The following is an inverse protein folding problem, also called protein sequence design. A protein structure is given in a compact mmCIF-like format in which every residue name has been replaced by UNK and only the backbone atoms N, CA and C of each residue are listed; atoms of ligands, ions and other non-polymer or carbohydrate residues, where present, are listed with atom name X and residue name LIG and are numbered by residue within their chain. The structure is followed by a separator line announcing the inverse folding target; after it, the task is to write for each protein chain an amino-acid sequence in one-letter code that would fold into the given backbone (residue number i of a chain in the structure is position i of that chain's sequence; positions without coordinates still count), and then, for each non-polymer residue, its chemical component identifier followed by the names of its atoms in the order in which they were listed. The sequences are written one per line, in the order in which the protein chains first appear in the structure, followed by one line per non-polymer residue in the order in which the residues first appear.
data_IF_071678382051
#
_entry.id   IF_071678382051
#
_cell.length_a   1.000
_cell.length_b   1.000
_cell.length_c   1.000
_cell.angle_alpha   90.00
_cell.angle_beta   90.00
_cell.angle_gamma   90.00
#
_symmetry.space_group_name_H-M   'P 1'
#
loop_
_entity.id
_entity.type
_entity.pdbx_description
1 polymer ?
#
# COMPACT_ATOMS: atom_id res chain seq x y z
N UNK A 1 -10.89 6.36 -4.03
CA UNK A 1 -9.91 7.39 -4.05
C UNK A 1 -9.11 7.28 -2.57
N UNK A 2 -7.35 6.57 -2.67
CA UNK A 2 -6.55 6.32 -2.24
C UNK A 2 -5.42 7.32 -2.22
N UNK A 3 -5.31 7.95 -3.24
CA UNK A 3 -3.92 8.46 -3.55
C UNK A 3 -3.54 9.85 -2.56
N UNK A 4 -4.93 10.59 -2.46
CA UNK A 4 -4.84 11.84 -1.94
C UNK A 4 -4.60 11.42 -0.14
N UNK A 5 -5.40 10.77 0.08
CA UNK A 5 -5.53 10.01 1.47
C UNK A 5 -3.98 9.95 1.60
N UNK A 6 -2.93 9.08 1.41
CA UNK A 6 -1.41 8.84 0.80
C UNK A 6 -0.74 9.89 1.26
N UNK A 7 -1.12 10.88 -0.12
CA UNK A 7 -0.45 12.34 -0.11
C UNK A 7 -0.64 13.22 1.33
N UNK A 8 -1.70 12.69 1.90
CA UNK A 8 -1.77 14.02 2.82
C UNK A 8 -0.81 13.11 4.29
N UNK A 9 -1.61 12.45 4.16
CA UNK A 9 -0.48 11.57 5.38
C UNK A 9 1.10 11.84 5.37
N UNK A 10 1.42 11.49 4.11
CA UNK A 10 3.22 11.98 3.75
C UNK A 10 3.65 13.18 4.63
N UNK A 11 2.37 14.33 3.63
CA UNK A 11 2.53 15.35 4.23
C UNK A 11 2.76 15.94 5.64
N UNK A 12 1.52 15.33 6.17
CA UNK A 12 1.67 15.48 7.84
C UNK A 12 3.01 14.37 8.71
N UNK A 13 3.29 13.31 7.94
CA UNK A 13 4.41 12.45 8.97
C UNK A 13 6.06 13.96 8.48
N UNK A 14 6.00 14.10 7.32
CA UNK A 14 6.90 14.71 6.75
C UNK A 14 7.14 16.58 7.23
N UNK A 15 6.24 17.22 7.69
CA UNK A 15 5.88 17.95 8.74
C UNK A 15 6.69 17.56 10.20
N UNK A 16 6.59 16.76 10.68
CA UNK A 16 6.96 16.44 12.05
C UNK A 16 8.33 15.67 11.63
N UNK A 17 8.79 15.84 11.09
CA UNK A 17 10.17 15.11 10.48
C UNK A 17 10.28 13.77 10.58
N UNK A 18 9.05 12.92 10.13
CA UNK A 18 8.60 11.49 9.78
C UNK A 18 9.52 10.82 8.53
N UNK A 19 10.50 10.49 8.10
CA UNK A 19 10.35 9.79 6.98
C UNK A 19 9.54 9.02 6.38
N UNK A 20 8.80 9.33 5.23
CA UNK A 20 7.34 8.49 4.75
C UNK A 20 7.89 8.55 3.19
N UNK A 21 6.97 7.70 2.77
CA UNK A 21 6.97 7.00 0.98
C UNK A 21 5.80 6.95 0.74
N UNK A 22 5.42 6.86 -0.36
CA UNK A 22 4.06 6.28 -1.60
C UNK A 22 4.54 4.92 -1.37
N UNK A 23 3.82 4.34 -1.58
CA UNK A 23 3.51 2.86 -2.20
C UNK A 23 2.07 2.55 -3.28
N UNK A 24 2.73 2.11 -4.39
CA UNK A 24 1.72 1.72 -5.15
C UNK A 24 1.77 0.36 -4.45
N UNK A 25 0.28 -0.27 -4.42
CA UNK A 25 0.18 -1.45 -4.77
C UNK A 25 -1.38 -2.33 -5.15
N UNK A 26 -1.53 -3.21 -4.70
CA UNK A 26 -2.90 -3.95 -4.61
C UNK A 26 -2.86 -4.29 -3.27
N UNK A 27 -4.24 -4.79 -2.73
CA UNK A 27 -5.11 -5.45 -1.74
C UNK A 27 -5.35 -6.91 -2.23
N UNK A 28 -5.64 -8.07 -1.74
CA UNK A 28 -6.48 -8.53 -1.40
C UNK A 28 -7.70 -9.24 -0.72
N UNK A 29 -8.88 -9.25 -0.79
CA UNK A 29 -10.08 -8.99 0.07
C UNK A 29 -10.39 -7.87 0.54
N UNK A 30 -10.10 -6.82 -0.38
CA UNK A 30 -11.33 -5.52 -0.09
C UNK A 30 -12.60 -5.90 -0.52
N UNK A 31 -13.42 -5.25 0.61
CA UNK A 31 -14.87 -5.18 0.81
C UNK A 31 -15.50 -5.18 -1.13
N UNK A 32 -15.96 -6.33 -1.60
CA UNK A 32 -16.77 -6.13 -3.06
C UNK A 32 -17.59 -4.78 -2.79
N UNK A 33 -17.94 -4.56 -2.18
CA UNK A 33 -19.46 -3.33 -1.93
C UNK A 33 -18.53 -2.15 -1.80
N UNK A 34 -17.61 -1.99 -2.16
CA UNK A 34 -16.26 -0.93 -3.07
C UNK A 34 -16.17 -0.87 -4.13
N UNK A 35 -16.59 -1.84 -4.72
CA UNK A 35 -16.04 -2.13 -6.34
C UNK A 35 -14.93 -3.20 -6.66
N UNK A 36 -14.92 -3.41 -7.99
CA UNK A 36 -14.01 -4.22 -8.46
C UNK A 36 -12.28 -3.90 -7.37
N UNK A 37 -11.81 -4.91 -7.97
CA UNK A 37 -10.38 -5.00 -7.52
C UNK A 37 -9.16 -3.76 -8.42
N UNK A 38 -8.71 -2.71 -7.67
CA UNK A 38 -8.16 -1.67 -8.47
C UNK A 38 -6.91 -1.65 -7.86
N UNK A 39 -5.73 -0.93 -8.44
CA UNK A 39 -4.89 -0.16 -7.55
C UNK A 39 -5.19 0.13 -6.42
N UNK A 40 -3.94 0.13 -5.12
CA UNK A 40 -4.01 0.90 -4.20
C UNK A 40 -2.75 1.75 -4.14
N UNK A 41 -3.22 3.24 -3.24
CA UNK A 41 -2.03 3.65 -2.88
C UNK A 41 -2.17 3.98 -1.61
N UNK A 42 -0.66 3.43 -0.89
CA UNK A 42 -0.73 3.11 1.05
C UNK A 42 0.79 4.45 1.27
N UNK A 43 0.76 4.17 2.82
CA UNK A 43 1.72 5.09 2.88
C UNK A 43 2.76 4.10 3.86
N UNK A 44 4.18 4.03 3.92
CA UNK A 44 5.23 3.47 4.58
C UNK A 44 6.03 4.84 5.30
N UNK A 45 5.85 4.58 6.52
CA UNK A 45 6.49 5.51 7.29
C UNK A 45 8.02 4.67 8.43
N UNK A 46 9.17 5.37 7.87
CA UNK A 46 10.18 4.85 8.91
C UNK A 46 10.22 5.22 10.61
N UNK A 47 9.83 4.34 10.91
CA UNK A 47 10.32 4.28 12.46
C UNK A 47 11.03 3.71 13.37
N UNK A 48 11.56 4.36 14.23
CA UNK A 48 12.83 3.40 15.25
C UNK A 48 12.31 3.40 16.53
N UNK A 49 12.51 2.14 16.92
CA UNK A 49 12.11 1.09 17.88
C UNK A 49 13.17 2.00 19.33
N UNK A 50 12.67 1.37 20.90
CA UNK A 50 13.32 1.78 22.02
C UNK A 50 14.81 1.33 21.68
N UNK A 51 14.98 -0.27 21.03
CA UNK A 51 16.29 -0.13 21.08
C UNK A 51 16.98 0.52 19.68
N UNK A 52 16.80 1.37 19.02
CA UNK A 52 17.67 1.97 17.61
C UNK A 52 17.66 1.29 16.68
N UNK A 53 16.29 0.14 16.44
CA UNK A 53 16.19 -0.25 15.04
C UNK A 53 15.11 0.66 14.00
N UNK A 54 15.65 1.07 13.42
CA UNK A 54 14.81 1.79 12.28
C UNK A 54 14.26 1.13 11.54
N UNK A 55 12.47 0.81 11.20
CA UNK A 55 11.89 -0.04 10.24
C UNK A 55 10.83 0.60 9.38
N UNK A 56 10.58 0.22 8.43
CA UNK A 56 9.27 0.70 7.31
C UNK A 56 8.30 -0.09 7.83
N UNK A 57 6.89 0.83 8.49
CA UNK A 57 5.73 0.35 8.73
C UNK A 57 4.33 1.08 7.63
N UNK A 58 4.07 0.06 7.36
CA UNK A 58 2.98 0.35 6.76
C UNK A 58 1.78 0.92 7.18
N UNK A 59 0.66 2.41 6.50
CA UNK A 59 -0.69 2.70 6.75
C UNK A 59 -1.56 2.72 5.70
N UNK A 60 -2.37 2.66 5.82
CA UNK A 60 -3.47 2.81 4.78
C UNK A 60 -4.75 3.75 5.33
N UNK A 61 -4.18 5.28 4.78
CA UNK A 61 -5.28 6.14 5.54
C UNK A 61 -6.60 6.47 4.62
N UNK A 62 -6.63 5.46 3.90
CA UNK A 62 -8.00 5.36 3.20
C UNK A 62 -8.95 4.48 4.02
N UNK A 63 -8.49 3.52 4.92
CA UNK A 63 -8.83 2.11 5.63
C UNK A 63 -10.03 1.72 5.03
N UNK A 64 -9.68 1.53 3.08
CA UNK A 64 -10.38 0.77 2.86
C UNK A 64 -10.01 -0.67 2.55
N UNK A 65 -8.72 -0.93 2.81
CA UNK A 65 -8.10 -2.34 2.75
C UNK A 65 -7.88 -2.94 3.80
N UNK A 66 -7.40 -4.15 3.93
CA UNK A 66 -7.06 -5.03 5.36
C UNK A 66 -5.61 -4.94 5.21
N UNK A 67 -5.13 -4.44 6.12
CA UNK A 67 -3.60 -4.00 6.26
C UNK A 67 -2.60 -5.12 6.02
N UNK A 68 -2.76 -6.79 6.53
CA UNK A 68 -2.08 -7.54 6.05
C UNK A 68 -2.58 -8.24 4.57
N UNK A 69 -3.23 -7.44 3.64
CA UNK A 69 -3.92 -7.99 2.38
C UNK A 69 -2.69 -7.38 1.18
N UNK A 70 -2.15 -6.19 1.59
CA UNK A 70 -1.40 -5.39 0.50
C UNK A 70 0.07 -6.09 -0.25
N UNK A 71 0.21 -6.23 -1.31
CA UNK A 71 0.90 -6.36 -2.17
C UNK A 71 1.04 -5.35 -2.07
N UNK A 72 3.11 -5.18 -2.62
CA UNK A 72 3.47 -4.15 -2.95
C UNK A 72 4.54 -4.05 -4.29
N UNK A 73 3.90 -2.87 -4.86
CA UNK A 73 4.55 -2.87 -6.65
C UNK A 73 6.02 -2.34 -6.27
N UNK A 74 5.43 -1.15 -6.05
CA UNK A 74 6.89 0.40 -6.05
C UNK A 74 6.68 0.87 -4.76
N UNK A 75 7.59 1.75 -4.45
CA UNK A 75 7.43 2.99 -3.91
C UNK A 75 8.42 4.08 -4.09
N UNK A 76 7.97 5.21 -3.62
CA UNK A 76 8.40 6.82 -4.20
C UNK A 76 7.87 7.62 -3.10
N UNK A 77 8.27 9.04 -3.16
CA UNK A 77 8.47 10.15 -2.47
C UNK A 77 6.90 10.23 -2.86
N UNK A 78 5.83 10.17 -3.59
CA UNK A 78 4.78 10.74 -3.52
C UNK A 78 4.56 9.76 -5.51
N UNK A 79 3.38 9.74 -5.81
CA UNK A 79 2.39 9.81 -7.09
C UNK A 79 3.06 9.79 -8.06
N UNK A 80 4.41 11.06 -8.59
CA UNK A 80 5.30 11.24 -9.78
C UNK A 80 6.27 10.19 -9.60
N UNK A 81 6.37 9.16 -8.47
CA UNK A 81 7.55 8.56 -8.70
C UNK A 81 6.81 7.30 -8.91
N UNK A 82 5.94 6.74 -8.75
CA UNK A 82 4.90 5.53 -8.43
C UNK A 82 3.69 5.34 -9.61
N UNK A 83 3.48 6.10 -10.15
CA UNK A 83 2.65 6.14 -11.54
C UNK A 83 2.08 4.98 -11.96
N UNK A 84 1.26 4.31 -12.41
CA UNK A 84 0.89 2.93 -12.90
C UNK A 84 1.14 3.81 -14.41
N UNK A 85 0.46 4.25 -15.05
CA UNK A 85 1.56 4.80 -16.20
C UNK A 85 1.88 5.87 -16.24
N UNK A 86 2.98 6.31 -16.81
CA UNK A 86 3.10 8.01 -17.38
C UNK A 86 3.18 8.31 -19.01
N UNK A 87 2.07 9.03 -19.26
CA UNK A 87 1.63 8.84 -21.10
C UNK A 87 2.02 10.19 -21.49
N UNK A 88 2.77 10.43 -22.28
CA UNK A 88 3.48 11.07 -23.10
C UNK A 88 2.89 11.70 -24.27
N UNK A 89 2.14 12.61 -24.99
CA UNK A 89 1.61 12.98 -26.23
C UNK A 89 0.06 12.31 -25.83
N UNK A 90 -0.91 12.26 -26.84
CA UNK A 90 -2.29 11.77 -26.68
C UNK A 90 -2.64 10.44 -26.41
N UNK A 91 -2.93 9.94 -25.56
CA UNK A 91 -3.36 8.93 -25.16
C UNK A 91 -5.00 8.96 -24.54
N UNK A 92 -5.44 7.21 -24.94
CA UNK A 92 -7.43 6.87 -24.28
C UNK A 92 -6.85 6.00 -23.32
N UNK A 93 -6.96 6.18 -22.19
CA UNK A 93 -6.85 5.50 -20.37
C UNK A 93 -8.32 4.63 -20.56
N UNK A 94 -8.51 3.32 -21.18
CA UNK A 94 -9.46 2.71 -19.82
C UNK A 94 -9.29 2.43 -18.92
N UNK A 95 -10.63 1.50 -17.98
CA UNK A 95 -10.17 1.03 -16.90
C UNK A 95 -9.21 0.35 -16.74
N UNK A 96 -8.42 0.33 -15.65
CA UNK A 96 -7.45 -1.31 -15.94
C UNK A 96 -7.87 -1.82 -15.24
N UNK A 97 -7.63 -3.19 -15.76
CA UNK A 97 -8.42 -4.96 -14.69
C UNK A 97 -7.08 -5.37 -14.60
N UNK A 98 -7.06 -5.45 -12.97
CA UNK A 98 -6.31 -6.09 -12.21
C UNK A 98 -6.89 -7.04 -11.59
N UNK A 99 -6.19 -8.44 -11.16
CA UNK A 99 -6.50 -9.49 -10.40
C UNK A 99 -5.60 -10.37 -9.13
N UNK A 100 -5.99 -10.52 -8.10
CA UNK A 100 -4.53 -11.04 -7.01
C UNK A 100 -5.87 -12.23 -6.68
N UNK A 101 -4.89 -13.67 -6.79
CA UNK A 101 -5.49 -14.95 -6.45
C UNK A 101 -4.39 -15.60 -5.31
N UNK A 102 -4.87 -15.73 -3.57
CA UNK A 102 -4.28 -16.38 -2.89
C UNK A 102 -4.10 -18.07 -3.48
N UNK A 103 -2.75 -18.40 -3.68
CA UNK A 103 -2.33 -19.67 -3.49
C UNK A 103 -1.34 -20.29 -2.56
N UNK A 104 -1.84 -22.04 -1.96
CA UNK A 104 -1.65 -22.22 -0.71
C UNK A 104 -0.19 -22.52 -0.77
N UNK A 105 0.58 -22.68 0.04
CA UNK A 105 1.13 -23.12 0.72
C UNK A 105 1.93 -24.70 0.30
N UNK A 106 3.24 -25.05 1.06
CA UNK A 106 3.91 -26.32 0.31
C UNK A 106 3.00 -26.96 0.90
N UNK A 107 2.14 -27.42 2.26
CA UNK A 107 1.37 -28.19 2.97
C UNK A 107 -0.41 -27.83 2.28
N UNK A 108 -0.72 -27.09 1.13
CA UNK A 108 -2.07 -26.90 1.08
C UNK A 108 -2.55 -26.02 1.38
N UNK A 109 -2.34 -25.16 2.67
CA UNK A 109 -3.18 -24.48 3.37
C UNK A 109 -2.71 -22.77 3.02
N UNK A 110 -3.70 -22.19 3.25
CA UNK A 110 -4.25 -21.01 3.00
C UNK A 110 -4.26 -20.03 4.32
N UNK A 111 -3.60 -18.96 4.03
CA UNK A 111 -2.89 -17.71 5.59
C UNK A 111 -4.08 -16.82 4.71
N UNK A 112 -5.57 -16.13 5.17
CA UNK A 112 -6.30 -15.04 4.53
C UNK A 112 -5.75 -14.26 5.41
N UNK A 113 -5.49 -13.46 4.72
CA UNK A 113 -5.18 -11.65 5.06
C UNK A 113 -6.14 -11.54 6.60
N UNK A 114 -6.06 -10.86 7.49
CA UNK A 114 -6.92 -10.32 8.47
C UNK A 114 -6.92 -9.43 9.19
N UNK A 115 -7.44 -8.07 9.69
CA UNK A 115 -7.10 -6.87 10.69
C UNK A 115 -6.12 -7.60 11.86
N UNK A 116 -4.91 -6.38 11.90
CA UNK A 116 -4.47 -6.81 13.38
C UNK A 116 -4.35 -5.83 13.91
N UNK A 117 -3.71 -5.80 15.43
CA UNK A 117 -3.48 -4.11 16.15
C UNK A 117 -2.37 -4.60 16.71
N UNK A 118 -1.57 -4.80 16.15
CA UNK A 118 -0.16 -4.28 15.64
C UNK A 118 0.10 -3.64 14.86
N UNK A 119 1.35 -3.00 14.46
CA UNK A 119 1.73 -2.39 13.40
C UNK A 119 2.16 -3.28 12.85
N UNK A 120 2.50 -3.47 11.24
CA UNK A 120 3.06 -4.35 9.83
C UNK A 120 4.38 -3.40 9.88
N UNK A 121 5.36 -4.26 9.37
CA UNK A 121 6.14 -4.07 9.26
C UNK A 121 6.24 -4.36 7.55
N UNK A 122 7.27 -3.19 6.71
CA UNK A 122 6.90 -3.58 5.45
C UNK A 122 8.92 -4.16 5.31
N UNK A 123 9.63 -3.85 5.83
CA UNK A 123 11.05 -4.52 5.76
C UNK A 123 10.68 -5.73 5.57
N UNK A 124 10.95 -6.92 4.26
CA UNK A 124 11.65 -8.10 4.44
C UNK A 124 12.58 -8.76 5.53
N UNK A 125 12.30 -9.65 6.49
CA UNK A 125 13.18 -10.61 7.15
C UNK A 125 14.20 -11.21 6.03
#
# INVERSE_FOLDING_TARGET
VCRDFAHLMIALCRAVNLPARMVSGMDYGADPALGPPDFHAYVEVYLTDTFGVGRWYMFDPSGTAIPMSFVRFCTGRDAADIAFATIFGNGNAAQPVISIQAVPDAYGQLVLPQHVGYALSTDGT
#
